data_IF_257589761376
#
_entry.id   IF_257589761376
#
_cell.length_a   1.000
_cell.length_b   1.000
_cell.length_c   1.000
_cell.angle_alpha   90.00
_cell.angle_beta   90.00
_cell.angle_gamma   90.00
#
_symmetry.space_group_name_H-M   'P 1'
#
loop_
_entity.id
_entity.type
_entity.pdbx_description
1 polymer ?
#
# COMPACT_ATOMS: atom_id res chain seq x y z
N UNK A 1 25.66 -29.91 52.50
CA UNK A 1 25.23 -28.93 51.68
C UNK A 1 24.13 -29.05 50.68
N UNK A 2 22.82 -28.40 50.75
CA UNK A 2 21.79 -28.74 49.75
C UNK A 2 21.63 -28.28 48.79
N UNK A 3 21.80 -29.16 47.92
CA UNK A 3 21.77 -28.69 46.39
C UNK A 3 20.99 -28.01 45.67
N UNK A 4 20.82 -26.75 45.59
CA UNK A 4 19.91 -26.08 45.23
C UNK A 4 20.04 -25.97 43.65
N UNK A 5 18.61 -27.37 43.06
CA UNK A 5 18.42 -27.45 41.64
C UNK A 5 17.76 -25.82 41.43
N UNK A 6 18.28 -24.92 40.37
CA UNK A 6 18.11 -23.80 40.06
C UNK A 6 16.27 -24.11 39.18
N UNK A 7 15.57 -23.70 40.17
CA UNK A 7 13.84 -23.57 39.45
C UNK A 7 13.81 -22.59 38.11
N UNK A 8 13.67 -23.45 37.02
CA UNK A 8 13.75 -23.53 35.64
C UNK A 8 12.76 -22.28 35.58
N UNK A 9 12.46 -21.01 36.42
CA UNK A 9 11.12 -20.07 35.70
C UNK A 9 10.77 -20.36 34.24
N UNK A 10 9.63 -20.88 34.40
CA UNK A 10 8.91 -20.57 32.78
C UNK A 10 8.06 -19.57 32.73
N UNK A 11 7.58 -19.47 31.79
CA UNK A 11 7.25 -18.51 31.06
C UNK A 11 6.01 -18.98 30.31
N UNK A 12 4.76 -18.63 30.18
CA UNK A 12 3.73 -19.10 29.01
C UNK A 12 4.08 -17.67 27.73
N UNK A 13 3.51 -18.20 26.56
CA UNK A 13 3.50 -17.62 25.40
C UNK A 13 2.46 -17.88 24.70
N UNK A 14 1.64 -16.89 24.60
CA UNK A 14 0.66 -17.10 23.14
C UNK A 14 1.13 -16.56 22.03
N UNK A 15 1.03 -17.46 20.94
CA UNK A 15 1.39 -17.47 19.33
C UNK A 15 0.47 -17.21 18.51
N UNK A 16 0.64 -16.55 17.68
CA UNK A 16 -0.02 -17.07 15.93
C UNK A 16 0.51 -17.74 15.09
N UNK A 17 0.08 -18.20 14.42
CA UNK A 17 0.33 -18.53 12.77
C UNK A 17 -0.15 -17.55 12.11
N UNK A 18 1.15 -16.86 11.31
CA UNK A 18 0.43 -15.61 10.44
C UNK A 18 -0.53 -16.01 9.10
N UNK A 19 -0.35 -17.42 8.67
CA UNK A 19 -1.20 -17.44 7.51
C UNK A 19 -2.48 -17.94 8.01
N UNK A 20 -3.00 -18.79 8.61
CA UNK A 20 -4.22 -19.01 8.95
C UNK A 20 -4.84 -18.88 10.46
N UNK A 21 -4.24 -18.21 11.00
CA UNK A 21 -4.10 -17.42 12.26
C UNK A 21 -4.93 -18.02 13.33
N UNK A 22 -4.27 -19.48 13.32
CA UNK A 22 -4.23 -20.44 14.39
C UNK A 22 -3.55 -20.16 15.72
N UNK A 23 -4.23 -19.60 16.24
CA UNK A 23 -3.38 -19.36 18.20
C UNK A 23 -3.07 -20.78 18.41
N UNK A 24 -2.09 -20.78 19.45
CA UNK A 24 -1.93 -21.53 20.27
C UNK A 24 -0.77 -21.04 21.91
N UNK A 25 -0.52 -22.15 22.68
CA UNK A 25 0.40 -21.76 23.71
C UNK A 25 1.20 -22.42 24.14
N UNK A 26 2.32 -21.93 24.34
CA UNK A 26 3.58 -22.90 24.51
C UNK A 26 4.20 -22.10 25.99
N UNK A 27 4.75 -23.34 26.89
CA UNK A 27 5.53 -22.73 27.82
C UNK A 27 7.48 -23.48 27.91
N UNK A 28 7.95 -22.21 28.28
CA UNK A 28 9.44 -21.94 28.16
C UNK A 28 10.50 -21.59 29.16
N UNK A 29 11.68 -21.91 29.09
CA UNK A 29 12.43 -21.21 30.21
C UNK A 29 12.68 -20.13 30.15
N UNK A 30 13.27 -19.26 30.95
CA UNK A 30 13.50 -17.65 31.01
C UNK A 30 15.04 -17.74 30.61
N UNK A 31 15.26 -18.62 31.14
CA UNK A 31 16.87 -18.89 30.69
C UNK A 31 17.16 -19.41 28.77
N UNK A 32 16.41 -20.04 28.57
CA UNK A 32 16.51 -20.21 27.34
C UNK A 32 16.63 -19.43 25.77
N UNK A 33 17.46 -19.57 25.15
CA UNK A 33 17.49 -18.40 23.52
C UNK A 33 16.34 -18.47 22.73
N UNK A 34 16.64 -18.05 21.73
CA UNK A 34 15.37 -17.68 20.47
C UNK A 34 15.34 -19.15 19.41
N UNK A 35 16.45 -20.00 19.75
CA UNK A 35 16.80 -21.00 18.93
C UNK A 35 15.93 -22.24 19.85
N UNK A 36 15.92 -22.14 21.20
CA UNK A 36 15.38 -22.95 21.79
C UNK A 36 13.85 -22.93 21.69
N UNK A 37 13.17 -21.56 21.61
CA UNK A 37 12.24 -21.07 21.76
C UNK A 37 11.50 -21.72 20.26
N UNK A 38 11.91 -21.24 18.75
CA UNK A 38 12.08 -22.15 17.99
C UNK A 38 11.29 -23.04 18.02
N UNK A 39 11.85 -24.74 18.65
CA UNK A 39 12.09 -25.54 18.49
C UNK A 39 10.74 -25.76 19.79
N UNK A 40 10.54 -25.28 20.78
CA UNK A 40 9.20 -25.50 21.46
C UNK A 40 8.01 -24.87 20.72
N UNK A 41 8.30 -23.37 19.68
CA UNK A 41 6.83 -23.79 18.61
C UNK A 41 6.64 -24.62 18.15
N UNK A 42 7.40 -25.31 17.12
CA UNK A 42 7.50 -26.53 16.39
C UNK A 42 6.81 -27.52 17.02
N UNK A 43 7.16 -28.21 17.99
CA UNK A 43 6.09 -28.99 19.21
C UNK A 43 5.27 -28.61 19.81
N UNK A 44 5.24 -27.06 19.52
CA UNK A 44 3.34 -26.42 20.25
C UNK A 44 2.55 -26.80 18.97
N UNK A 45 2.85 -27.24 18.32
CA UNK A 45 2.03 -27.50 16.44
C UNK A 45 2.44 -28.58 15.44
N UNK A 46 2.91 -29.58 15.96
CA UNK A 46 3.88 -30.87 15.35
C UNK A 46 2.90 -31.34 14.02
N UNK A 47 1.66 -30.90 13.55
CA UNK A 47 1.59 -31.23 12.49
C UNK A 47 1.41 -30.11 11.22
N UNK A 48 1.48 -28.82 12.18
CA UNK A 48 1.25 -27.62 11.11
C UNK A 48 2.76 -27.57 10.65
N UNK A 49 3.53 -27.83 11.70
CA UNK A 49 5.09 -27.30 10.88
C UNK A 49 5.92 -28.76 10.89
N UNK A 50 5.41 -29.80 10.36
CA UNK A 50 5.87 -30.98 10.43
C UNK A 50 7.02 -30.95 9.42
N UNK A 51 7.03 -30.45 8.17
CA UNK A 51 7.74 -29.78 7.10
C UNK A 51 8.38 -28.98 7.13
N UNK A 52 8.74 -28.52 8.32
CA UNK A 52 9.54 -26.72 8.41
C UNK A 52 10.57 -26.90 9.44
N UNK A 53 11.86 -26.47 9.22
CA UNK A 53 12.93 -26.79 10.22
C UNK A 53 12.71 -25.71 11.34
N UNK A 54 12.69 -25.83 12.54
CA UNK A 54 12.63 -25.38 13.81
C UNK A 54 13.44 -23.79 13.15
N UNK A 55 14.89 -23.96 12.64
CA UNK A 55 16.21 -22.75 12.62
C UNK A 55 14.72 -21.99 11.39
N UNK A 56 14.42 -22.55 10.89
CA UNK A 56 13.69 -21.36 9.50
C UNK A 56 12.53 -20.81 9.79
N UNK A 57 12.22 -21.13 11.22
CA UNK A 57 10.25 -20.65 11.34
C UNK A 57 10.93 -18.74 11.48
N UNK A 58 10.05 -17.63 11.08
CA UNK A 58 10.31 -16.46 10.91
C UNK A 58 9.82 -16.40 12.33
N UNK A 59 10.43 -15.14 13.68
CA UNK A 59 9.09 -15.41 14.91
C UNK A 59 9.37 -13.94 14.72
N UNK A 60 8.11 -13.28 14.59
CA UNK A 60 7.48 -11.82 15.01
C UNK A 60 7.40 -11.71 16.88
N UNK A 61 7.80 -10.70 17.32
CA UNK A 61 7.57 -10.40 18.91
C UNK A 61 5.86 -8.89 18.53
N UNK A 62 5.12 -9.48 19.33
CA UNK A 62 4.13 -8.63 19.62
C UNK A 62 3.32 -8.38 21.08
N UNK A 63 2.56 -7.75 20.84
CA UNK A 63 1.55 -7.45 22.54
C UNK A 63 0.57 -7.42 22.32
N UNK A 64 -0.37 -8.02 21.32
CA UNK A 64 -1.96 -7.79 21.18
C UNK A 64 -2.97 -9.15 21.50
N UNK A 65 -3.92 -8.51 21.44
CA UNK A 65 -5.26 -9.31 21.87
C UNK A 65 -5.49 -9.98 21.56
N UNK A 66 -5.97 -11.34 21.39
CA UNK A 66 -6.23 -12.31 20.58
C UNK A 66 -7.08 -11.94 19.73
N UNK A 67 -8.81 -11.43 20.03
CA UNK A 67 -9.67 -10.89 19.03
C UNK A 67 -9.57 -10.13 18.42
N UNK A 68 -8.56 -9.16 18.33
CA UNK A 68 -7.69 -8.48 16.80
C UNK A 68 -6.81 -9.42 15.92
N UNK A 69 -5.80 -10.01 16.31
CA UNK A 69 -5.33 -10.81 15.46
C UNK A 69 -5.92 -12.29 14.38
N UNK A 70 -7.30 -12.45 15.33
CA UNK A 70 -8.06 -13.74 14.89
C UNK A 70 -8.81 -13.45 13.51
N UNK A 71 -9.02 -12.04 13.24
CA UNK A 71 -9.63 -11.55 12.42
C UNK A 71 -8.90 -11.57 11.15
N UNK A 72 -9.26 -12.55 10.22
CA UNK A 72 -8.71 -12.69 8.84
C UNK A 72 -8.69 -11.43 7.82
N UNK A 73 -9.47 -10.37 8.18
CA UNK A 73 -9.73 -9.22 7.67
C UNK A 73 -8.79 -8.11 8.09
N UNK A 74 -8.10 -8.23 8.87
CA UNK A 74 -6.98 -7.27 10.02
C UNK A 74 -6.12 -7.59 8.97
N UNK A 75 -5.11 -6.58 8.68
CA UNK A 75 -3.65 -6.44 8.40
C UNK A 75 -2.62 -7.45 9.04
N UNK A 76 -2.20 -7.95 9.10
CA UNK A 76 -1.42 -8.58 10.77
C UNK A 76 0.12 -7.92 10.57
N UNK A 77 0.74 -6.91 9.25
CA UNK A 77 1.43 -6.32 9.28
C UNK A 77 2.12 -5.35 10.25
N UNK A 78 1.19 -4.67 10.83
CA UNK A 78 1.17 -3.62 11.97
C UNK A 78 1.63 -3.95 13.22
N UNK A 79 1.46 -5.38 13.18
CA UNK A 79 1.48 -5.75 14.47
C UNK A 79 2.38 -6.90 14.81
N UNK A 80 3.79 -6.57 13.74
CA UNK A 80 4.66 -7.30 13.38
C UNK A 80 6.20 -6.20 13.57
N UNK A 81 6.00 -5.89 15.84
CA UNK A 81 6.47 -5.04 15.75
C UNK A 81 8.56 -5.26 15.85
N UNK A 82 8.93 -6.52 16.05
CA UNK A 82 10.72 -6.70 16.04
C UNK A 82 10.57 -8.19 16.22
N UNK A 83 11.61 -8.43 14.31
CA UNK A 83 11.97 -9.31 14.43
C UNK A 83 12.67 -9.75 15.21
N UNK A 84 12.46 -11.53 15.84
CA UNK A 84 13.40 -12.26 16.69
C UNK A 84 14.58 -13.33 15.95
N UNK A 85 15.64 -11.98 16.10
CA UNK A 85 16.64 -13.19 15.01
C UNK A 85 17.88 -12.88 15.81
N UNK A 86 18.17 -11.91 16.42
CA UNK A 86 19.38 -12.64 17.61
C UNK A 86 19.41 -13.47 18.30
N UNK A 87 20.46 -14.30 17.33
CA UNK A 87 20.68 -15.74 18.68
C UNK A 87 21.38 -15.72 19.62
N UNK A 88 21.78 -14.39 20.53
CA UNK A 88 22.34 -13.88 21.93
C UNK A 88 21.27 -13.44 22.60
N UNK A 89 19.97 -13.21 22.18
CA UNK A 89 18.75 -12.81 22.88
C UNK A 89 17.69 -14.11 23.83
N UNK A 90 17.72 -13.62 24.83
CA UNK A 90 17.28 -14.55 26.06
C UNK A 90 15.73 -14.20 26.03
N UNK A 91 14.93 -15.71 26.05
CA UNK A 91 13.58 -15.44 26.26
C UNK A 91 12.59 -14.31 27.27
N UNK A 92 14.00 -14.39 28.53
CA UNK A 92 13.91 -13.48 29.33
C UNK A 92 14.00 -12.17 29.03
N UNK A 93 15.35 -11.53 27.99
CA UNK A 93 15.35 -10.63 27.82
C UNK A 93 14.45 -9.93 26.90
N UNK A 94 13.89 -10.51 26.18
CA UNK A 94 12.69 -10.42 25.13
C UNK A 94 11.20 -10.54 25.78
N UNK A 95 11.00 -11.27 26.52
CA UNK A 95 9.75 -10.96 27.22
C UNK A 95 9.61 -10.96 28.42
N UNK A 96 9.65 -9.54 28.95
CA UNK A 96 9.66 -9.20 30.25
C UNK A 96 8.03 -9.02 30.49
N UNK A 97 7.52 -9.36 31.61
CA UNK A 97 6.45 -8.78 32.32
C UNK A 97 4.82 -9.38 31.69
N UNK A 98 5.21 -10.68 31.02
CA UNK A 98 4.29 -11.18 30.28
C UNK A 98 2.90 -11.15 31.56
N UNK A 99 2.11 -10.25 31.63
CA UNK A 99 0.52 -10.60 32.15
C UNK A 99 -0.18 -10.72 30.82
N UNK A 100 -1.17 -11.39 31.41
CA UNK A 100 -2.49 -11.99 30.45
C UNK A 100 -2.27 -13.14 29.42
N UNK A 101 -3.11 -12.61 28.48
CA UNK A 101 -3.67 -13.54 27.16
C UNK A 101 -3.81 -12.74 26.10
N UNK A 102 -2.70 -11.97 25.75
CA UNK A 102 -2.30 -11.08 24.72
C UNK A 102 -1.24 -12.39 23.83
N UNK A 103 -1.83 -12.23 22.84
CA UNK A 103 -0.23 -12.73 21.36
C UNK A 103 0.70 -12.28 22.16
N UNK A 104 1.99 -12.93 21.76
CA UNK A 104 3.55 -12.71 22.20
C UNK A 104 3.98 -12.52 21.12
N UNK A 105 4.11 -13.73 20.22
CA UNK A 105 4.58 -14.26 19.05
C UNK A 105 3.87 -14.88 17.73
N UNK A 106 3.93 -13.80 16.78
CA UNK A 106 3.74 -13.88 15.71
C UNK A 106 4.47 -14.83 14.85
N UNK A 107 4.49 -16.39 14.38
CA UNK A 107 4.98 -17.62 13.41
C UNK A 107 4.80 -17.37 12.21
N UNK A 108 5.65 -17.55 11.30
CA UNK A 108 5.86 -17.61 9.51
C UNK A 108 6.88 -18.73 9.63
N UNK A 109 6.44 -19.60 8.62
CA UNK A 109 7.12 -19.90 8.03
C UNK A 109 7.74 -19.77 6.62
N UNK A 110 8.89 -19.97 5.97
CA UNK A 110 9.48 -19.80 5.10
C UNK A 110 8.99 -20.44 3.62
N UNK A 111 8.25 -19.97 2.87
CA UNK A 111 7.50 -21.26 1.91
C UNK A 111 8.54 -21.97 1.33
N UNK A 112 8.68 -23.15 2.06
CA UNK A 112 9.62 -24.69 1.15
C UNK A 112 8.39 -24.88 0.58
N UNK A 113 8.81 -24.67 -0.94
CA UNK A 113 8.49 -25.04 -2.12
C UNK A 113 8.17 -26.98 -1.55
N UNK A 114 6.93 -27.28 -1.44
CA UNK A 114 6.98 -28.80 -1.49
C UNK A 114 6.57 -29.12 -3.11
N UNK A 115 7.26 -30.21 -3.28
CA UNK A 115 7.36 -30.66 -4.89
C UNK A 115 5.97 -31.76 -5.16
N UNK A 116 4.68 -31.31 -5.89
CA UNK A 116 3.94 -31.81 -6.48
C UNK A 116 3.35 -30.55 -7.79
N UNK A 117 3.98 -31.55 -8.78
CA UNK A 117 3.41 -31.23 -10.23
C UNK A 117 3.58 -29.89 -10.77
N UNK A 118 4.79 -29.96 -11.93
CA UNK A 118 5.20 -29.05 -12.93
C UNK A 118 5.81 -27.94 -12.44
N UNK A 119 6.90 -27.56 -12.54
CA UNK A 119 7.88 -26.02 -11.96
C UNK A 119 7.35 -25.25 -12.93
N UNK A 120 6.74 -24.74 -12.38
CA UNK A 120 7.02 -22.97 -12.78
C UNK A 120 8.05 -22.31 -12.80
N UNK A 121 8.84 -21.62 -13.57
CA UNK A 121 10.49 -21.57 -13.32
C UNK A 121 10.06 -20.30 -11.74
N UNK A 122 10.90 -20.43 -10.68
CA UNK A 122 11.05 -19.43 -9.72
C UNK A 122 10.63 -18.16 -9.99
N UNK A 123 9.82 -17.55 -9.62
CA UNK A 123 9.44 -15.69 -9.50
C UNK A 123 10.90 -14.99 -9.55
N UNK A 124 11.32 -14.39 -10.23
CA UNK A 124 12.43 -13.82 -10.12
C UNK A 124 12.23 -12.71 -9.59
N UNK A 125 12.43 -12.45 -8.44
CA UNK A 125 11.74 -11.16 -7.32
C UNK A 125 12.02 -9.72 -7.59
N UNK A 126 12.50 -9.43 -9.22
CA UNK A 126 13.38 -8.18 -9.50
C UNK A 126 11.47 -7.73 -10.19
N UNK A 127 10.73 -8.56 -10.63
CA UNK A 127 9.33 -7.95 -11.16
C UNK A 127 8.56 -8.27 -10.99
N UNK A 128 8.08 -7.43 -9.57
CA UNK A 128 6.44 -7.48 -9.62
C UNK A 128 5.59 -6.85 -9.55
N UNK A 129 4.39 -7.13 -10.08
CA UNK A 129 3.30 -6.27 -9.91
C UNK A 129 2.89 -4.93 -8.86
N UNK A 130 3.97 -4.74 -7.78
CA UNK A 130 3.96 -4.03 -6.88
C UNK A 130 4.99 -3.06 -6.70
N UNK A 131 5.29 -2.83 -8.12
CA UNK A 131 5.72 -1.57 -8.54
C UNK A 131 8.01 -1.91 -8.48
N UNK A 132 8.64 -0.65 -8.76
CA UNK A 132 10.14 -1.09 -9.41
C UNK A 132 10.57 -1.02 -7.97
N UNK A 133 10.31 -1.78 -7.27
CA UNK A 133 11.08 -2.23 -6.09
C UNK A 133 11.97 -3.32 -5.68
N UNK A 134 13.14 -2.97 -5.24
CA UNK A 134 14.31 -4.24 -5.56
C UNK A 134 13.93 -5.25 -4.35
N UNK A 135 14.09 -6.20 -4.86
CA UNK A 135 14.06 -7.67 -4.11
C UNK A 135 13.96 -7.47 -2.55
N UNK A 136 15.27 -7.37 -2.04
CA UNK A 136 16.05 -7.49 -0.73
C UNK A 136 15.76 -6.06 0.18
N UNK A 137 16.33 -5.13 -0.41
CA UNK A 137 15.92 -4.32 -0.08
C UNK A 137 14.53 -2.87 -0.05
N UNK A 138 13.92 -3.49 -0.80
CA UNK A 138 12.44 -2.83 -0.95
C UNK A 138 12.98 -1.11 -1.67
N UNK A 139 14.05 -1.08 -1.94
CA UNK A 139 14.31 0.32 -2.40
C UNK A 139 13.74 0.58 -3.37
N UNK A 140 13.74 1.57 -4.35
CA UNK A 140 13.14 2.00 -5.49
C UNK A 140 14.63 1.83 -6.49
N UNK A 141 13.84 1.15 -7.73
CA UNK A 141 14.91 0.60 -8.99
C UNK A 141 15.65 1.81 -9.36
N UNK A 142 14.67 2.92 -9.38
CA UNK A 142 15.06 3.96 -10.52
C UNK A 142 14.91 5.61 -9.55
N UNK A 143 15.43 6.12 -9.61
CA UNK A 143 15.86 7.62 -9.41
C UNK A 143 13.99 8.34 -9.74
N UNK A 144 13.22 9.07 -9.37
CA UNK A 144 12.32 9.88 -9.86
C UNK A 144 12.73 11.35 -8.95
N UNK A 145 12.40 12.01 -10.18
CA UNK A 145 12.54 13.34 -10.32
C UNK A 145 11.68 14.15 -8.82
N UNK A 146 10.78 13.88 -9.56
CA UNK A 146 9.71 14.32 -8.23
C UNK A 146 9.80 14.09 -7.15
N UNK A 147 10.30 12.46 -6.91
CA UNK A 147 10.52 11.95 -5.53
C UNK A 147 11.57 13.25 -4.78
N UNK A 148 12.34 13.48 -5.53
CA UNK A 148 13.93 14.24 -4.88
C UNK A 148 13.04 15.41 -4.64
N UNK A 149 12.59 16.27 -5.62
CA UNK A 149 11.98 17.65 -5.74
C UNK A 149 10.95 17.45 -4.53
N UNK A 150 10.09 16.68 -4.28
CA UNK A 150 9.19 16.44 -3.16
C UNK A 150 9.75 16.92 -1.78
N UNK A 151 10.50 15.67 -1.59
CA UNK A 151 11.04 15.11 -0.33
C UNK A 151 12.22 16.87 0.14
N UNK A 152 12.93 17.33 -1.24
CA UNK A 152 13.54 18.42 -0.67
C UNK A 152 12.51 19.65 -0.29
N UNK A 153 11.57 20.10 -0.91
CA UNK A 153 10.72 20.85 -0.66
C UNK A 153 10.24 20.50 1.04
N UNK A 154 9.97 19.58 1.18
CA UNK A 154 9.29 18.69 2.29
C UNK A 154 10.33 19.36 3.67
N UNK A 155 11.24 18.87 3.53
CA UNK A 155 12.80 19.09 4.30
C UNK A 155 12.84 20.55 4.40
N UNK A 156 12.31 21.43 3.94
CA UNK A 156 12.03 23.24 3.81
C UNK A 156 11.02 24.01 4.55
N UNK A 157 9.95 22.29 5.25
CA UNK A 157 8.94 22.99 6.22
C UNK A 157 7.42 22.80 4.97
N UNK A 158 7.84 22.58 3.92
CA UNK A 158 6.38 22.43 2.58
C UNK A 158 5.90 20.97 2.86
N UNK A 159 3.94 21.50 3.59
CA UNK A 159 3.70 20.49 3.23
C UNK A 159 3.03 19.94 1.56
N UNK A 160 2.65 18.84 1.46
CA UNK A 160 1.78 18.43 0.47
C UNK A 160 0.60 17.71 0.57
N UNK A 161 -0.15 17.48 -0.53
CA UNK A 161 -1.41 16.47 -0.98
C UNK A 161 -1.49 16.02 -2.08
N UNK A 162 -0.82 14.75 -2.92
CA UNK A 162 -0.66 14.23 -3.62
C UNK A 162 -1.54 12.99 -4.25
N UNK A 163 -2.10 13.64 -5.46
CA UNK A 163 -3.37 12.99 -5.90
C UNK A 163 -3.00 12.22 -6.90
N UNK A 164 -3.83 11.02 -7.14
CA UNK A 164 -3.61 10.48 -8.11
C UNK A 164 -4.20 8.94 -8.65
N UNK A 165 -4.44 8.28 -9.91
CA UNK A 165 -4.92 7.28 -9.78
C UNK A 165 -4.39 5.85 -9.18
N UNK A 166 -5.54 4.50 -8.75
CA UNK A 166 -5.13 3.55 -8.17
C UNK A 166 -3.52 3.27 -9.01
N UNK A 167 -2.70 2.61 -7.67
CA UNK A 167 -1.22 2.00 -8.24
C UNK A 167 -0.26 3.23 -9.33
N UNK A 168 -0.89 4.33 -9.06
CA UNK A 168 0.06 5.48 -9.55
C UNK A 168 1.25 5.56 -8.68
N UNK A 169 1.94 4.15 -7.96
CA UNK A 169 3.21 4.87 -6.98
C UNK A 169 3.24 5.64 -6.37
N UNK A 170 1.79 6.28 -5.37
CA UNK A 170 2.14 6.85 -4.26
C UNK A 170 1.90 6.20 -2.68
N UNK A 171 1.58 5.25 -3.06
CA UNK A 171 2.63 4.21 -1.28
C UNK A 171 4.19 3.92 -1.84
N UNK A 172 4.58 3.87 -3.22
CA UNK A 172 5.99 3.46 -3.23
C UNK A 172 6.56 4.84 -3.06
N UNK A 173 6.01 5.97 -2.93
CA UNK A 173 6.70 7.88 -2.70
C UNK A 173 6.66 7.23 -1.38
N UNK A 174 5.74 7.24 -0.31
CA UNK A 174 5.72 7.13 1.00
C UNK A 174 6.25 6.35 1.36
N UNK A 175 6.96 4.99 0.49
CA UNK A 175 8.00 4.06 1.29
C UNK A 175 9.46 4.88 1.07
N UNK A 176 9.55 5.34 -0.38
CA UNK A 176 10.77 6.11 -0.31
C UNK A 176 11.32 7.21 0.42
N UNK A 177 9.88 8.10 0.94
CA UNK A 177 10.22 9.03 2.28
C UNK A 177 10.33 8.60 3.26
N UNK A 178 10.21 7.44 4.21
CA UNK A 178 10.09 6.41 5.25
C UNK A 178 11.70 6.13 4.82
N UNK A 179 12.27 5.61 3.86
CA UNK A 179 13.20 5.12 3.81
C UNK A 179 14.72 6.06 4.15
N UNK A 180 14.36 7.23 3.38
CA UNK A 180 15.12 8.47 3.38
C UNK A 180 15.39 9.33 5.19
N UNK A 181 14.14 9.09 5.34
CA UNK A 181 13.81 9.89 7.01
C UNK A 181 14.83 8.94 7.66
N UNK A 182 14.57 7.84 7.66
CA UNK A 182 15.45 7.13 8.80
C UNK A 182 16.83 6.81 8.64
N UNK A 183 17.27 7.15 6.63
CA UNK A 183 18.48 7.36 6.79
C UNK A 183 19.65 8.44 7.05
N UNK A 184 18.19 9.61 7.36
CA UNK A 184 18.95 10.95 7.98
C UNK A 184 18.54 11.37 9.18
N UNK A 185 17.79 10.23 10.31
CA UNK A 185 17.68 10.03 11.46
C UNK A 185 16.35 11.10 11.89
N UNK A 186 15.03 11.54 10.87
CA UNK A 186 14.74 12.43 11.20
C UNK A 186 12.89 12.21 11.97
N UNK A 187 12.62 12.11 12.67
CA UNK A 187 11.22 11.82 13.57
C UNK A 187 10.40 12.10 12.28
N UNK A 188 9.13 10.76 12.11
CA UNK A 188 8.27 10.71 11.57
C UNK A 188 7.63 9.65 12.29
N UNK A 189 6.12 9.88 11.22
CA UNK A 189 4.85 9.10 11.86
C UNK A 189 4.58 9.04 10.42
N UNK A 190 3.58 6.91 10.24
CA UNK A 190 3.51 6.66 8.75
C UNK A 190 1.97 6.48 9.43
N UNK A 191 0.58 6.64 8.54
CA UNK A 191 -0.14 6.22 9.44
C UNK A 191 -1.25 6.12 8.10
N UNK A 192 -2.26 5.49 8.04
CA UNK A 192 -3.04 4.90 6.75
C UNK A 192 -4.88 5.46 7.37
N UNK A 193 -5.50 6.68 6.73
CA UNK A 193 -6.77 7.05 7.12
C UNK A 193 -7.76 5.80 6.62
N UNK A 194 -7.65 4.52 5.73
CA UNK A 194 -7.99 3.27 5.90
C UNK A 194 -8.36 2.43 6.82
N UNK A 195 -7.66 3.03 7.84
CA UNK A 195 -7.62 2.11 9.30
C UNK A 195 -8.60 2.86 10.21
N UNK A 196 -8.91 4.13 9.92
CA UNK A 196 -9.77 4.92 10.66
C UNK A 196 -11.69 4.15 9.99
N UNK A 197 -12.11 3.05 10.69
CA UNK A 197 -12.87 2.42 10.36
C UNK A 197 -13.43 1.27 12.01
N UNK A 198 -15.09 1.59 11.54
CA UNK A 198 -15.78 0.03 12.56
C UNK A 198 -16.09 1.54 13.88
N UNK A 199 -15.24 0.60 15.31
CA UNK A 199 -15.55 1.33 16.15
C UNK A 199 -15.00 2.96 16.69
N UNK A 200 -13.81 3.32 15.39
CA UNK A 200 -13.44 4.61 15.82
C UNK A 200 -14.39 5.27 15.45
N UNK A 201 -15.51 5.30 14.04
CA UNK A 201 -16.42 6.08 13.59
C UNK A 201 -17.94 5.78 14.54
N UNK A 202 -17.36 5.38 16.17
CA UNK A 202 -18.80 5.15 16.92
C UNK A 202 -19.02 6.51 17.60
N UNK A 203 -17.79 7.42 17.76
CA UNK A 203 -17.90 8.61 18.55
C UNK A 203 -16.35 9.34 17.36
N UNK A 204 -16.96 9.85 17.04
CA UNK A 204 -15.82 10.03 15.13
C UNK A 204 -14.86 10.55 16.12
N UNK A 205 -15.12 12.03 16.50
CA UNK A 205 -14.17 12.91 16.82
C UNK A 205 -13.13 12.49 18.02
N UNK A 206 -13.80 11.53 19.54
CA UNK A 206 -12.80 11.22 20.28
C UNK A 206 -11.94 9.95 19.38
N UNK A 207 -12.51 9.30 18.51
CA UNK A 207 -12.32 7.84 18.17
C UNK A 207 -11.24 8.43 17.51
N UNK A 208 -11.14 9.58 16.22
CA UNK A 208 -10.10 10.42 15.30
C UNK A 208 -8.92 10.49 16.16
N UNK A 209 -8.96 10.91 17.69
CA UNK A 209 -7.96 11.72 18.30
C UNK A 209 -6.89 10.73 18.97
N UNK A 210 -7.67 9.82 19.51
CA UNK A 210 -7.72 8.65 19.83
C UNK A 210 -6.54 7.58 18.62
N UNK A 211 -7.04 7.51 17.63
CA UNK A 211 -6.05 6.98 16.72
C UNK A 211 -4.81 8.10 16.26
N UNK A 212 -4.98 9.20 15.76
CA UNK A 212 -3.88 10.17 15.34
C UNK A 212 -3.10 10.26 16.38
N UNK A 213 -3.57 10.59 18.11
CA UNK A 213 -2.54 10.41 18.99
C UNK A 213 -1.68 9.51 18.96
N UNK A 214 -2.34 8.08 19.10
CA UNK A 214 -1.40 6.78 18.96
C UNK A 214 -0.62 7.02 17.95
N UNK A 215 -0.99 7.20 16.72
CA UNK A 215 -0.03 6.96 15.70
C UNK A 215 1.03 8.04 15.36
N UNK A 216 0.85 9.33 15.96
CA UNK A 216 1.81 10.35 15.98
C UNK A 216 3.21 9.67 17.43
N UNK A 217 2.07 9.71 18.62
CA UNK A 217 3.17 9.83 19.90
C UNK A 217 3.14 8.41 20.69
N UNK A 218 2.36 7.42 19.84
CA UNK A 218 1.98 5.58 20.67
C UNK A 218 1.58 6.07 22.07
N UNK A 219 0.53 6.82 22.10
CA UNK A 219 -0.38 7.40 23.25
C UNK A 219 -1.60 8.02 22.79
N UNK A 220 -2.86 7.17 23.93
CA UNK A 220 -4.10 7.57 23.61
C UNK A 220 -4.01 8.65 24.37
N UNK A 221 -4.72 10.13 23.27
CA UNK A 221 -4.80 11.48 24.33
C UNK A 221 -6.16 11.90 23.41
N UNK A 222 -6.52 12.71 24.41
CA UNK A 222 -7.97 13.43 24.14
C UNK A 222 -6.96 14.74 23.39
N UNK A 223 -7.66 15.25 22.44
CA UNK A 223 -7.96 16.44 21.75
C UNK A 223 -7.12 17.54 22.14
N UNK A 224 -7.49 17.96 23.20
CA UNK A 224 -6.59 19.42 24.38
C UNK A 224 -5.09 18.62 24.23
N UNK A 225 -4.69 17.60 24.75
CA UNK A 225 -3.33 16.80 25.25
C UNK A 225 -2.95 16.77 24.26
N UNK A 226 -3.55 16.09 22.72
CA UNK A 226 -3.05 15.84 21.46
C UNK A 226 -2.42 17.45 20.69
N UNK A 227 -3.10 18.45 21.09
CA UNK A 227 -2.18 19.71 20.44
C UNK A 227 -1.56 20.40 21.09
N UNK A 228 -1.57 19.87 22.85
CA UNK A 228 -0.46 20.54 23.97
C UNK A 228 0.85 19.67 23.46
N UNK A 229 0.83 18.13 23.35
CA UNK A 229 2.36 17.46 22.92
C UNK A 229 2.24 18.16 21.79
N UNK A 230 1.63 18.58 20.25
CA UNK A 230 2.07 18.98 19.12
C UNK A 230 3.19 20.58 18.87
N UNK A 231 2.52 21.48 19.92
CA UNK A 231 2.87 22.59 20.75
C UNK A 231 4.22 22.54 21.04
N UNK A 232 4.38 21.25 22.07
CA UNK A 232 5.64 21.55 22.61
C UNK A 232 6.81 20.61 21.59
N UNK A 233 6.58 20.10 20.73
CA UNK A 233 7.69 19.61 19.79
C UNK A 233 8.89 20.23 19.95
N UNK A 234 9.60 20.05 20.30
CA UNK A 234 11.11 20.78 19.84
C UNK A 234 12.08 20.42 18.79
N UNK A 235 11.83 19.46 17.86
CA UNK A 235 12.62 18.79 16.29
C UNK A 235 11.28 18.64 15.70
N UNK A 236 11.21 18.75 14.38
CA UNK A 236 10.09 18.46 13.57
C UNK A 236 10.01 17.19 13.19
N UNK A 237 8.35 17.30 13.21
CA UNK A 237 7.74 15.47 13.11
C UNK A 237 6.74 15.86 11.78
N UNK A 238 7.97 14.39 11.05
CA UNK A 238 7.10 14.41 9.11
C UNK A 238 6.05 13.63 9.86
N UNK A 239 4.51 13.75 8.78
CA UNK A 239 3.46 12.83 9.05
C UNK A 239 3.44 12.17 7.73
N UNK A 240 3.57 11.14 7.43
CA UNK A 240 3.51 10.40 6.28
C UNK A 240 1.82 9.38 6.06
N UNK A 241 1.15 9.95 5.49
CA UNK A 241 -0.46 9.77 5.54
C UNK A 241 -0.79 8.99 4.11
N UNK A 242 -1.29 7.89 4.31
CA UNK A 242 -1.93 6.94 3.25
C UNK A 242 -3.11 6.60 2.79
N UNK A 243 -3.65 6.32 1.56
CA UNK A 243 -5.58 6.20 1.50
C UNK A 243 -5.87 7.63 1.95
N UNK A 244 -5.40 8.93 2.12
CA UNK A 244 -6.51 10.21 2.72
C UNK A 244 -7.47 10.36 2.81
N UNK A 245 -7.64 10.06 1.04
CA UNK A 245 -9.36 10.31 0.69
C UNK A 245 -10.91 9.42 1.52
N UNK A 246 -10.07 8.77 2.69
CA UNK A 246 -10.75 8.16 3.39
C UNK A 246 -11.54 8.90 4.63
N UNK A 247 -10.68 10.19 4.38
CA UNK A 247 -11.80 11.02 5.70
C UNK A 247 -13.09 11.49 4.70
N UNK A 248 -13.36 11.31 3.75
CA UNK A 248 -14.87 11.58 2.97
C UNK A 248 -15.77 10.31 3.09
N UNK A 249 -15.11 8.78 3.62
CA UNK A 249 -16.56 8.30 3.79
C UNK A 249 -17.49 8.62 4.84
N UNK A 250 -16.89 9.71 5.49
CA UNK A 250 -18.10 9.84 6.73
C UNK A 250 -18.09 11.22 7.11
N UNK A 251 -18.98 12.62 6.55
CA UNK A 251 -18.84 13.50 6.53
C UNK A 251 -18.60 14.39 8.22
N UNK A 252 -18.84 13.65 8.79
CA UNK A 252 -17.95 14.17 10.42
C UNK A 252 -16.59 14.07 10.32
N UNK A 253 -16.37 12.89 10.23
CA UNK A 253 -14.68 12.72 10.11
C UNK A 253 -13.96 13.45 8.67
N UNK A 254 -14.22 14.00 7.77
CA UNK A 254 -14.00 15.36 7.17
C UNK A 254 -13.77 16.18 8.13
N UNK A 255 -15.21 16.83 8.55
CA UNK A 255 -14.73 17.76 9.35
C UNK A 255 -13.96 17.56 10.45
N UNK A 256 -13.40 16.84 11.51
CA UNK A 256 -12.46 16.53 12.53
C UNK A 256 -11.34 16.36 11.44
N UNK A 257 -10.66 15.86 10.51
CA UNK A 257 -9.79 15.78 10.14
C UNK A 257 -9.45 17.43 9.31
N UNK A 258 -10.28 18.04 8.83
CA UNK A 258 -10.34 19.34 8.87
C UNK A 258 -10.11 20.30 9.60
N UNK A 259 -10.65 20.35 10.99
CA UNK A 259 -9.92 21.11 12.23
C UNK A 259 -8.71 20.35 12.97
N UNK A 260 -8.42 19.48 12.66
CA UNK A 260 -6.80 18.63 13.12
C UNK A 260 -5.62 19.26 12.28
N UNK A 261 -5.98 19.58 10.91
CA UNK A 261 -5.02 19.81 9.77
C UNK A 261 -4.76 21.33 9.92
N UNK A 262 -5.96 22.03 10.34
CA UNK A 262 -5.63 23.46 10.05
C UNK A 262 -5.08 23.74 11.69
N UNK A 263 -5.05 22.94 12.79
CA UNK A 263 -4.43 23.62 13.93
C UNK A 263 -3.02 22.80 13.52
N UNK A 264 -2.46 21.65 12.83
CA UNK A 264 -1.56 21.35 12.61
C UNK A 264 -0.76 22.16 11.82
N UNK A 265 -1.25 22.55 10.78
CA UNK A 265 -1.03 23.22 9.44
C UNK A 265 -0.54 25.16 10.20
N UNK A 266 -0.63 25.51 11.56
CA UNK A 266 -0.16 26.56 11.95
C UNK A 266 0.92 26.00 13.09
N UNK A 267 1.31 24.97 13.16
CA UNK A 267 1.86 24.33 14.37
C UNK A 267 3.80 24.81 13.45
N UNK A 268 5.03 25.05 14.07
CA UNK A 268 5.89 25.74 13.05
C UNK A 268 6.97 24.18 12.64
N UNK A 269 6.32 23.33 13.76
CA UNK A 269 7.45 21.88 13.95
C UNK A 269 6.66 20.45 13.49
N UNK A 270 5.50 20.66 12.59
CA UNK A 270 4.55 19.73 11.74
C UNK A 270 4.59 19.86 10.30
N UNK A 271 5.13 18.95 9.49
CA UNK A 271 4.82 18.74 8.00
C UNK A 271 4.70 17.66 7.76
N UNK A 272 3.57 17.61 6.49
CA UNK A 272 3.15 16.75 6.33
C UNK A 272 2.85 16.39 4.68
N UNK A 273 3.43 14.63 4.61
CA UNK A 273 2.25 14.45 3.17
C UNK A 273 1.34 13.78 3.07
N UNK A 274 0.34 14.13 2.70
CA UNK A 274 -0.96 12.56 2.27
C UNK A 274 -1.34 12.84 1.21
N UNK A 275 -1.14 11.48 0.29
CA UNK A 275 -1.32 11.00 -0.64
C UNK A 275 -2.68 9.92 -0.62
N UNK A 276 -3.32 9.90 -1.61
CA UNK A 276 -4.88 9.40 -2.24
C UNK A 276 -4.87 9.84 -3.77
N UNK A 277 -6.44 9.39 -3.71
CA UNK A 277 -6.82 9.30 -5.01
C UNK A 277 -7.39 11.03 -5.40
N UNK A 278 -8.15 11.03 -6.73
CA UNK A 278 -8.21 12.16 -6.95
C UNK A 278 -9.16 13.45 -6.62
N UNK A 279 -9.88 12.49 -5.64
CA UNK A 279 -10.97 13.13 -4.54
C UNK A 279 -10.37 14.15 -3.77
N UNK A 280 -8.85 13.77 -3.09
CA UNK A 280 -8.12 15.09 -2.68
C UNK A 280 -8.48 16.43 -2.98
N UNK A 281 -8.52 16.58 -4.53
CA UNK A 281 -8.70 17.63 -4.82
C UNK A 281 -9.97 18.49 -4.38
N UNK A 282 -11.09 17.73 -4.15
CA UNK A 282 -12.46 18.23 -2.88
C UNK A 282 -11.80 18.89 -1.81
N UNK A 283 -10.48 18.98 -1.11
CA UNK A 283 -10.08 19.86 0.00
C UNK A 283 -9.37 21.19 -0.66
N UNK A 284 -9.26 21.45 -1.96
CA UNK A 284 -8.91 22.62 -2.43
C UNK A 284 -10.57 23.85 -2.46
N UNK A 285 -11.42 23.02 -2.21
CA UNK A 285 -13.10 23.76 -2.42
C UNK A 285 -12.83 24.71 -0.92
N UNK A 286 -13.50 25.97 -0.91
CA UNK A 286 -13.84 26.45 0.34
C UNK A 286 -15.12 26.15 0.84
N UNK A 287 -15.11 25.85 2.09
CA UNK A 287 -16.47 25.22 2.75
C UNK A 287 -17.18 26.96 2.49
N UNK A 288 -18.25 26.65 2.19
CA UNK A 288 -19.56 28.01 1.98
C UNK A 288 -19.36 29.46 3.45
N UNK A 289 -19.43 28.43 4.51
CA UNK A 289 -19.13 29.18 5.94
C UNK A 289 -17.88 29.24 6.37
N UNK A 290 -16.45 28.84 5.77
CA UNK A 290 -15.18 28.87 6.25
C UNK A 290 -14.21 29.79 5.04
N UNK A 291 -13.69 31.10 4.88
CA UNK A 291 -13.33 31.66 3.96
C UNK A 291 -11.95 31.08 3.12
N UNK A 292 -11.17 29.84 4.44
CA UNK A 292 -10.20 29.26 3.53
C UNK A 292 -9.96 27.88 4.39
N UNK A 293 -9.58 26.36 3.56
CA UNK A 293 -9.58 25.90 3.17
C UNK A 293 -8.66 25.60 4.21
N UNK A 294 -8.41 24.92 5.21
CA UNK A 294 -7.21 24.26 6.02
C UNK A 294 -5.86 23.82 5.26
N UNK A 295 -6.05 23.40 4.10
CA UNK A 295 -4.96 23.00 3.50
C UNK A 295 -4.43 24.27 2.52
N UNK A 296 -5.18 25.53 2.66
CA UNK A 296 -4.68 26.24 1.37
C UNK A 296 -2.34 26.49 1.78
N UNK A 297 -2.03 25.97 2.82
CA UNK A 297 -0.70 25.86 3.39
C UNK A 297 0.30 25.02 2.39
N UNK A 298 -0.71 23.67 2.36
CA UNK A 298 -0.03 22.72 1.62
C UNK A 298 -0.01 22.33 -0.57
N UNK A 299 1.00 22.10 -0.73
CA UNK A 299 1.49 22.67 -2.09
C UNK A 299 0.43 20.89 -2.49
N UNK A 300 -0.55 21.41 -3.69
CA UNK A 300 -1.04 19.93 -4.33
C UNK A 300 -0.64 19.72 -5.26
N UNK A 301 -0.20 18.16 -5.45
CA UNK A 301 0.29 18.03 -6.49
C UNK A 301 -0.35 16.65 -7.44
N UNK A 302 -0.28 16.35 -8.83
CA UNK A 302 -0.66 14.97 -9.23
C UNK A 302 0.38 14.27 -9.30
N UNK A 303 0.34 12.97 -8.95
CA UNK A 303 1.53 11.59 -8.70
C UNK A 303 1.63 11.57 -10.33
N UNK A 304 2.83 11.80 -10.81
CA UNK A 304 3.30 11.73 -11.98
C UNK A 304 3.56 10.28 -13.11
N UNK A 305 2.92 10.17 -13.87
CA UNK A 305 3.14 8.78 -14.40
C UNK A 305 4.79 8.79 -15.07
N UNK A 306 4.98 7.49 -15.61
CA UNK A 306 6.41 7.55 -15.98
C UNK A 306 6.78 7.84 -17.04
N UNK A 307 8.09 8.31 -17.01
CA UNK A 307 8.43 9.60 -18.18
C UNK A 307 9.15 7.82 -19.04
N UNK A 308 8.85 8.36 -20.39
CA UNK A 308 9.91 6.95 -21.81
C UNK A 308 11.41 6.81 -20.92
N UNK A 309 11.86 8.09 -20.35
CA UNK A 309 12.91 7.67 -19.85
C UNK A 309 13.13 6.87 -18.45
N UNK A 310 12.21 6.79 -17.69
CA UNK A 310 12.39 6.20 -16.31
C UNK A 310 12.18 5.04 -17.34
N UNK A 311 11.02 4.56 -17.84
CA UNK A 311 10.57 3.43 -18.59
C UNK A 311 11.90 2.66 -18.74
N UNK A 312 12.73 3.14 -19.68
CA UNK A 312 13.81 3.14 -20.43
C UNK A 312 14.75 2.25 -19.18
N UNK A 313 14.80 3.37 -18.47
CA UNK A 313 15.89 2.32 -17.46
C UNK A 313 15.35 1.52 -16.95
N UNK A 314 14.26 1.31 -16.54
CA UNK A 314 13.49 -0.29 -15.88
C UNK A 314 14.10 -0.91 -17.05
N UNK A 315 13.63 -1.14 -18.44
CA UNK A 315 13.93 -2.23 -19.11
C UNK A 315 15.24 -2.37 -19.06
N UNK A 316 16.34 -1.65 -18.97
CA UNK A 316 18.10 -1.62 -18.70
C UNK A 316 18.30 -2.10 -18.05
N UNK A 317 17.46 -1.93 -16.98
CA UNK A 317 17.44 -2.59 -15.30
C UNK A 317 17.10 -4.34 -15.67
N UNK A 318 16.37 -4.24 -16.46
CA UNK A 318 16.00 -6.04 -16.26
C UNK A 318 16.23 -6.28 -17.39
N UNK A 319 17.39 -5.82 -18.05
CA UNK A 319 18.34 -6.18 -19.56
C UNK A 319 19.97 -7.04 -18.71
N UNK A 320 20.40 -5.67 -17.47
CA UNK A 320 21.09 -6.01 -16.81
C UNK A 320 21.25 -7.24 -15.80
N UNK A 321 20.52 -6.96 -15.20
CA UNK A 321 19.63 -8.34 -14.12
C UNK A 321 18.98 -9.40 -14.22
N UNK A 322 18.38 -9.31 -15.16
CA UNK A 322 17.60 -10.45 -15.64
C UNK A 322 17.25 -11.40 -16.67
N UNK A 323 17.44 -10.52 -18.06
CA UNK A 323 17.83 -11.74 -19.42
C UNK A 323 18.59 -10.63 -20.20
N UNK A 324 19.92 -10.95 -20.33
CA UNK A 324 20.73 -10.14 -21.43
C UNK A 324 20.35 -9.64 -22.51
N UNK A 325 19.23 -10.23 -22.92
CA UNK A 325 18.62 -10.15 -24.29
C UNK A 325 17.63 -8.80 -24.35
N UNK A 326 17.17 -8.89 -23.24
CA UNK A 326 16.54 -7.60 -22.73
C UNK A 326 15.24 -8.03 -23.34
N UNK A 327 14.33 -6.75 -23.55
CA UNK A 327 13.26 -6.97 -24.09
C UNK A 327 13.37 -5.93 -25.86
N UNK A 328 13.03 -6.48 -26.48
CA UNK A 328 13.55 -5.98 -27.93
C UNK A 328 12.03 -4.82 -28.30
N UNK A 329 13.72 -3.84 -29.09
CA UNK A 329 13.40 -2.02 -29.46
C UNK A 329 11.48 -2.24 -29.37
N UNK A 330 10.80 -2.97 -30.48
CA UNK A 330 9.63 -2.66 -30.92
C UNK A 330 8.90 -3.02 -29.74
N UNK A 331 8.70 -3.91 -28.93
CA UNK A 331 7.89 -4.53 -27.78
C UNK A 331 8.44 -3.81 -26.68
N UNK A 332 9.46 -2.82 -26.54
CA UNK A 332 9.57 -2.15 -25.50
C UNK A 332 8.45 -0.72 -25.77
N UNK A 333 8.65 -0.34 -27.08
CA UNK A 333 7.94 0.61 -27.70
C UNK A 333 6.11 0.49 -27.26
N UNK A 334 5.81 -0.76 -27.25
CA UNK A 334 4.76 -1.62 -27.10
C UNK A 334 4.33 -1.53 -25.78
N UNK A 335 4.74 -1.64 -25.01
CA UNK A 335 4.87 -2.00 -23.75
C UNK A 335 4.28 -0.40 -23.16
N UNK A 336 5.60 0.74 -23.53
CA UNK A 336 4.96 2.05 -23.09
C UNK A 336 3.93 2.36 -24.11
N UNK A 337 3.93 2.18 -24.79
CA UNK A 337 2.24 2.73 -25.11
C UNK A 337 0.92 2.29 -24.48
N UNK A 338 1.06 0.70 -24.40
CA UNK A 338 0.04 -0.06 -23.55
C UNK A 338 0.03 0.54 -22.09
N UNK A 339 1.17 0.79 -21.70
CA UNK A 339 0.69 1.23 -20.09
C UNK A 339 0.58 2.94 -19.93
N UNK A 340 1.02 3.40 -21.18
CA UNK A 340 0.94 5.10 -20.76
C UNK A 340 1.52 5.78 -20.03
N UNK A 341 2.68 4.92 -19.72
CA UNK A 341 3.46 5.53 -18.51
C UNK A 341 3.01 5.08 -17.29
N UNK A 342 1.34 4.28 -16.54
CA UNK A 342 1.20 3.76 -15.71
C UNK A 342 2.10 3.08 -15.18
N UNK A 343 2.13 3.48 -13.91
CA UNK A 343 3.63 2.22 -13.00
C UNK A 343 3.21 0.91 -13.16
N UNK A 344 1.94 0.75 -12.65
CA UNK A 344 1.72 -0.60 -11.78
C UNK A 344 1.25 -1.28 -14.00
N UNK A 345 0.23 -0.79 -14.44
CA UNK A 345 0.64 -1.58 -15.76
C UNK A 345 1.62 -1.96 -16.56
N UNK A 346 2.83 -0.45 -16.60
CA UNK A 346 4.02 -0.89 -16.82
C UNK A 346 4.50 -2.28 -16.48
N UNK A 347 4.78 -2.29 -15.18
CA UNK A 347 5.03 -3.59 -14.14
C UNK A 347 4.54 -4.81 -14.52
N UNK A 348 3.05 -4.78 -14.84
CA UNK A 348 2.41 -5.66 -15.18
C UNK A 348 2.26 -5.92 -16.45
N UNK A 349 2.84 -5.37 -17.79
CA UNK A 349 3.18 -5.54 -18.61
C UNK A 349 4.18 -5.83 -18.78
N UNK A 350 5.29 -5.53 -18.09
CA UNK A 350 6.79 -6.16 -18.38
C UNK A 350 6.77 -7.62 -17.69
N UNK A 351 6.00 -7.83 -16.55
CA UNK A 351 5.65 -9.35 -16.06
C UNK A 351 5.78 -10.33 -17.16
N UNK A 352 4.52 -9.97 -17.79
CA UNK A 352 3.73 -10.50 -18.45
C UNK A 352 4.73 -10.99 -19.94
N UNK A 353 5.30 -9.87 -20.39
CA UNK A 353 6.83 -10.31 -20.87
C UNK A 353 7.57 -11.20 -20.96
N UNK A 354 7.93 -11.34 -19.44
CA UNK A 354 8.84 -11.81 -18.32
C UNK A 354 8.16 -13.90 -18.93
N UNK A 355 7.32 -13.66 -18.60
CA UNK A 355 6.59 -14.97 -18.10
C UNK A 355 6.37 -15.31 -19.39
N UNK A 356 6.45 -14.78 -20.00
CA UNK A 356 5.77 -15.78 -21.63
C UNK A 356 6.64 -15.25 -22.81
N UNK A 357 7.95 -14.14 -22.93
CA UNK A 357 8.69 -14.07 -24.02
C UNK A 357 7.89 -14.31 -25.12
N UNK A 358 6.84 -13.32 -25.64
CA UNK A 358 6.25 -13.55 -26.57
C UNK A 358 7.09 -12.88 -27.94
N UNK A 359 6.67 -13.26 -29.24
CA UNK A 359 7.33 -12.05 -30.32
C UNK A 359 6.47 -11.23 -30.83
N UNK A 360 6.41 -9.81 -31.19
CA UNK A 360 5.49 -8.83 -31.62
C UNK A 360 4.42 -9.16 -31.81
N UNK A 361 4.31 -10.30 -32.80
CA UNK A 361 2.86 -10.87 -33.42
C UNK A 361 2.41 -11.48 -32.63
N UNK A 362 2.81 -12.07 -31.84
CA UNK A 362 1.94 -12.64 -30.50
C UNK A 362 2.01 -12.11 -29.25
N UNK A 363 1.77 -10.79 -29.05
CA UNK A 363 1.80 -9.88 -28.09
C UNK A 363 0.68 -9.60 -27.79
N UNK A 364 -0.64 -9.09 -28.93
CA UNK A 364 -2.34 -9.15 -28.22
C UNK A 364 -2.51 -10.10 -27.77
N UNK A 365 -2.43 -11.37 -28.40
CA UNK A 365 -3.12 -12.82 -28.37
C UNK A 365 -2.62 -13.17 -26.38
N UNK A 366 -1.31 -13.09 -26.37
CA UNK A 366 -0.99 -13.11 -24.85
C UNK A 366 -1.34 -12.48 -24.21
N UNK A 367 -1.13 -10.88 -24.16
CA UNK A 367 -1.87 -9.97 -23.46
C UNK A 367 -3.87 -10.58 -23.00
N UNK A 368 -4.40 -10.44 -24.34
CA UNK A 368 -5.88 -10.87 -23.54
C UNK A 368 -6.35 -12.82 -23.24
N UNK A 369 -5.38 -13.41 -23.52
CA UNK A 369 -5.23 -14.47 -22.48
C UNK A 369 -5.01 -14.50 -20.80
N UNK A 370 -4.27 -13.43 -20.67
CA UNK A 370 -3.41 -13.67 -19.34
C UNK A 370 -3.48 -12.15 -18.41
N UNK A 371 -4.23 -11.50 -19.17
CA UNK A 371 -3.98 -9.93 -18.29
C UNK A 371 -4.67 -9.91 -17.00
N UNK A 372 -5.96 -10.29 -17.00
CA UNK A 372 -6.52 -10.66 -15.66
C UNK A 372 -6.08 -10.81 -14.67
N UNK A 373 -5.73 -11.92 -14.75
CA UNK A 373 -4.24 -12.94 -14.07
C UNK A 373 -3.30 -11.65 -12.78
N UNK A 374 -3.11 -10.76 -13.59
CA UNK A 374 -1.66 -10.05 -12.88
C UNK A 374 -2.07 -8.62 -12.34
N UNK A 375 -4.19 -8.07 -12.67
CA UNK A 375 -4.00 -7.42 -12.55
C UNK A 375 -4.56 -7.23 -10.95
N UNK A 376 -4.39 -8.11 -10.36
CA UNK A 376 -4.21 -8.02 -8.64
C UNK A 376 -5.99 -7.83 -8.07
N UNK A 377 -6.38 -8.05 -8.66
CA UNK A 377 -8.84 -7.84 -8.57
C UNK A 377 -8.62 -6.43 -8.44
N UNK A 378 -7.92 -5.81 -9.16
CA UNK A 378 -7.90 -4.07 -9.59
C UNK A 378 -9.33 -4.00 -11.00
N UNK A 379 -8.73 -4.90 -11.71
CA UNK A 379 -10.32 -4.96 -12.75
C UNK A 379 -11.05 -5.53 -12.39
N UNK A 380 -11.59 -6.32 -11.09
CA UNK A 380 -12.99 -6.84 -10.17
C UNK A 380 -13.04 -5.66 -9.96
N UNK A 381 -12.73 -4.32 -9.00
CA UNK A 381 -12.82 -3.70 -8.35
C UNK A 381 -13.36 -2.36 -9.34
N UNK A 382 -13.01 -2.47 -10.15
CA UNK A 382 -13.35 -1.29 -11.45
C UNK A 382 -14.31 -1.94 -12.30
N UNK A 383 -14.21 -3.12 -12.50
CA UNK A 383 -15.83 -3.15 -13.17
C UNK A 383 -17.12 -3.51 -12.36
N UNK A 384 -17.04 -3.88 -10.34
CA UNK A 384 -18.27 -3.45 -9.79
C UNK A 384 -18.35 -1.84 -9.81
N UNK A 385 -17.22 -0.97 -9.76
CA UNK A 385 -17.82 0.44 -9.57
C UNK A 385 -18.44 1.14 -10.81
N UNK A 386 -17.89 0.36 -12.08
CA UNK A 386 -18.69 0.41 -13.48
C UNK A 386 -20.44 0.17 -13.43
N UNK A 387 -20.33 -1.13 -13.25
CA UNK A 387 -21.62 -1.94 -12.75
C UNK A 387 -22.18 -1.35 -11.99
N UNK A 388 -22.11 -0.32 -10.90
CA UNK A 388 -22.72 0.35 -10.15
C UNK A 388 -22.88 1.93 -10.65
N UNK A 389 -22.21 2.48 -12.08
CA UNK A 389 -22.69 3.48 -12.81
C UNK A 389 -24.35 3.63 -13.09
N UNK A 390 -24.44 4.64 -13.27
CA UNK A 390 -25.92 4.39 -13.92
C UNK A 390 -26.15 4.63 -15.01
N UNK A 391 -27.40 4.64 -16.38
CA UNK A 391 -27.61 4.11 -17.22
C UNK A 391 -27.10 5.78 -18.23
N UNK A 392 -26.71 6.94 -17.54
CA UNK A 392 -26.31 7.77 -18.51
C UNK A 392 -24.68 7.93 -18.57
N UNK A 393 -24.04 7.68 -17.16
CA UNK A 393 -22.78 7.14 -16.58
C UNK A 393 -22.02 6.34 -17.49
N UNK A 394 -22.59 5.35 -17.77
CA UNK A 394 -22.34 4.31 -18.42
C UNK A 394 -22.72 4.38 -19.92
N UNK A 395 -23.40 5.18 -20.76
CA UNK A 395 -23.61 5.83 -22.12
C UNK A 395 -22.23 6.96 -22.13
N UNK A 396 -22.01 7.86 -21.49
CA UNK A 396 -20.59 8.61 -21.34
C UNK A 396 -19.78 7.81 -21.25
N UNK A 397 -19.56 6.46 -20.66
CA UNK A 397 -17.99 5.59 -20.59
C UNK A 397 -18.14 5.10 -22.01
N UNK A 398 -19.13 5.08 -22.25
CA UNK A 398 -19.05 4.05 -23.65
C UNK A 398 -18.96 4.55 -24.81
N UNK A 399 -19.24 5.83 -24.81
CA UNK A 399 -18.98 6.64 -25.79
C UNK A 399 -17.06 7.48 -26.15
N UNK A 400 -17.02 7.35 -24.71
CA UNK A 400 -15.19 7.43 -24.43
C UNK A 400 -14.53 6.17 -25.04
N UNK A 401 -15.05 5.31 -24.70
CA UNK A 401 -14.41 3.53 -25.71
C UNK A 401 -14.54 3.41 -26.94
N UNK A 402 -15.66 4.36 -27.54
CA UNK A 402 -15.97 4.36 -28.70
C UNK A 402 -14.93 4.78 -30.03
N UNK A 403 -14.17 5.91 -29.07
CA UNK A 403 -13.80 7.07 -30.27
C UNK A 403 -11.89 6.08 -30.18
N UNK A 404 -11.57 5.27 -29.21
CA UNK A 404 -10.54 4.53 -28.33
C UNK A 404 -9.11 6.20 -29.00
N UNK A 405 -9.45 7.04 -28.20
CA UNK A 405 -8.67 8.57 -28.98
C UNK A 405 -7.78 8.53 -27.05
N UNK A 406 -6.34 8.48 -27.79
CA UNK A 406 -5.79 8.67 -26.79
C UNK A 406 -5.47 9.56 -25.72
N UNK A 407 -6.70 10.52 -26.18
CA UNK A 407 -6.02 11.78 -25.06
C UNK A 407 -7.65 12.43 -25.93
N UNK A 408 -8.62 13.17 -24.87
CA UNK A 408 -9.47 14.44 -24.99
C UNK A 408 -9.07 16.06 -24.41
N UNK A 409 -9.87 16.76 -25.41
CA UNK A 409 -10.02 18.02 -24.41
C UNK A 409 -11.08 18.23 -23.10
N UNK A 410 -10.90 18.96 -21.80
CA UNK A 410 -11.15 19.02 -21.07
C UNK A 410 -10.86 20.30 -20.41
N UNK A 411 -11.77 20.71 -19.63
CA UNK A 411 -11.60 22.41 -19.28
C UNK A 411 -11.29 22.02 -17.66
N UNK A 412 -9.54 22.35 -17.85
CA UNK A 412 -9.30 21.67 -16.49
C UNK A 412 -8.67 23.27 -15.83
N UNK A 413 -8.92 24.47 -15.90
CA UNK A 413 -8.87 25.18 -15.07
C UNK A 413 -8.66 24.97 -14.26
N UNK A 414 -10.12 25.04 -13.69
CA UNK A 414 -10.71 24.85 -12.27
C UNK A 414 -10.60 23.41 -11.60
N UNK A 415 -10.50 22.92 -11.34
CA UNK A 415 -10.69 21.20 -11.07
C UNK A 415 -11.70 20.93 -9.96
N UNK A 416 -12.05 21.77 -9.33
CA UNK A 416 -13.23 21.93 -8.38
C UNK A 416 -14.27 22.15 -8.89
N UNK A 417 -14.55 22.55 -10.21
CA UNK A 417 -15.67 22.51 -11.30
C UNK A 417 -16.20 21.98 -12.53
N UNK A 418 -15.15 20.90 -12.26
CA UNK A 418 -15.24 19.84 -13.42
C UNK A 418 -16.76 18.73 -13.42
N UNK A 419 -17.41 18.39 -14.33
CA UNK A 419 -18.85 17.99 -14.09
C UNK A 419 -18.78 16.60 -13.30
N UNK A 420 -19.95 15.88 -13.10
CA UNK A 420 -20.04 15.05 -11.67
C UNK A 420 -19.80 13.66 -12.08
N UNK A 421 -19.62 13.45 -13.32
CA UNK A 421 -19.11 12.13 -14.09
C UNK A 421 -17.74 12.32 -14.29
N UNK A 422 -17.19 13.60 -15.50
CA UNK A 422 -15.49 13.74 -15.07
C UNK A 422 -15.04 13.34 -13.93
N UNK A 423 -15.85 14.29 -13.10
CA UNK A 423 -14.73 13.63 -11.23
C UNK A 423 -14.91 12.26 -10.67
N UNK A 424 -15.94 11.86 -10.90
CA UNK A 424 -16.08 10.24 -10.92
C UNK A 424 -15.26 9.48 -11.55
N UNK A 425 -15.10 9.45 -12.96
CA UNK A 425 -14.11 8.92 -13.68
C UNK A 425 -12.53 9.42 -12.97
N UNK A 426 -12.21 10.22 -12.69
CA UNK A 426 -10.88 10.77 -12.02
C UNK A 426 -10.55 10.11 -10.66
N UNK A 427 -11.71 9.80 -9.95
CA UNK A 427 -12.02 9.54 -8.29
C UNK A 427 -11.35 7.67 -8.23
N UNK A 428 -12.23 7.19 -9.69
CA UNK A 428 -12.08 6.19 -9.48
C UNK A 428 -10.74 5.55 -10.44
N UNK A 429 -10.09 6.46 -11.02
CA UNK A 429 -8.93 6.10 -11.36
C UNK A 429 -8.71 5.53 -13.46
N UNK A 430 -10.16 5.61 -14.01
CA UNK A 430 -10.16 5.60 -15.54
C UNK A 430 -9.43 6.52 -16.18
N UNK A 431 -9.83 8.00 -15.39
CA UNK A 431 -8.91 8.85 -16.39
C UNK A 431 -8.18 9.54 -15.95
N UNK A 432 -7.33 9.79 -16.50
CA UNK A 432 -6.14 10.46 -16.32
C UNK A 432 -5.77 12.02 -16.20
N UNK A 433 -5.31 12.97 -16.11
CA UNK A 433 -5.23 14.59 -16.41
C UNK A 433 -3.38 14.32 -16.77
N UNK A 434 -3.36 14.27 -18.11
CA UNK A 434 -1.84 14.29 -18.84
C UNK A 434 -1.10 15.30 -19.17
N UNK A 435 -2.06 16.51 -19.30
CA UNK A 435 -1.12 17.98 -19.54
C UNK A 435 -2.51 18.88 -19.00
N UNK A 436 -2.02 20.36 -19.33
CA UNK A 436 -3.40 21.18 -19.78
C UNK A 436 -3.92 20.88 -20.82
N UNK A 437 -5.43 21.17 -20.05
CA UNK A 437 -6.74 20.66 -20.85
C UNK A 437 -6.77 19.27 -21.37
N UNK A 438 -5.67 18.08 -20.88
CA UNK A 438 -5.79 17.29 -21.82
C UNK A 438 -6.36 15.83 -20.54
N UNK A 439 -7.36 14.96 -20.80
CA UNK A 439 -7.06 14.19 -20.33
C UNK A 439 -7.26 12.79 -21.05
N UNK A 440 -6.82 11.68 -20.56
CA UNK A 440 -6.58 10.20 -21.38
C UNK A 440 -7.41 9.33 -20.31
N UNK A 441 -7.04 7.87 -20.81
CA UNK A 441 -7.63 6.72 -19.66
C UNK A 441 -6.26 6.74 -19.26
N UNK A 442 -6.04 6.33 -18.21
CA UNK A 442 -4.75 5.98 -17.29
C UNK A 442 -4.13 4.58 -17.86
N UNK A 443 -4.57 3.89 -18.62
CA UNK A 443 -3.78 2.91 -19.65
C UNK A 443 -4.20 2.50 -20.31
N UNK A 444 -3.80 1.85 -21.35
CA UNK A 444 -4.44 0.92 -22.40
C UNK A 444 -5.22 -0.20 -21.87
N UNK A 445 -4.61 -0.73 -20.66
CA UNK A 445 -5.26 -2.00 -19.60
C UNK A 445 -6.65 -1.97 -18.91
N UNK A 446 -6.42 -1.08 -18.60
CA UNK A 446 -7.88 0.35 -17.71
C UNK A 446 -8.59 0.40 -18.79
N UNK A 447 -8.50 1.16 -20.15
CA UNK A 447 -9.36 0.76 -21.09
C UNK A 447 -9.85 -0.33 -21.41
N UNK A 448 -9.31 -1.60 -21.63
CA UNK A 448 -9.93 -2.96 -22.15
C UNK A 448 -10.78 -3.35 -20.99
N UNK A 449 -10.38 -2.92 -19.66
CA UNK A 449 -11.49 -3.33 -18.66
C UNK A 449 -12.88 -2.55 -18.76
N UNK A 450 -12.84 -0.87 -19.00
CA UNK A 450 -13.86 -0.42 -19.59
C UNK A 450 -14.53 -0.97 -20.65
N UNK A 451 -14.12 -1.45 -21.54
CA UNK A 451 -14.18 -2.03 -22.96
C UNK A 451 -15.39 -3.25 -22.63
N UNK A 452 -14.99 -4.17 -21.80
CA UNK A 452 -15.50 -5.04 -21.41
C UNK A 452 -16.63 -5.52 -20.25
N UNK A 453 -16.51 -3.80 -19.64
CA UNK A 453 -17.85 -3.85 -18.42
C UNK A 453 -18.82 -3.06 -19.55
N UNK A 454 -18.46 -2.48 -20.29
CA UNK A 454 -19.40 -1.50 -20.73
C UNK A 454 -20.13 -2.33 -22.02
N UNK A 455 -19.71 -3.44 -22.67
CA UNK A 455 -19.89 -3.85 -23.97
C UNK A 455 -19.59 -5.14 -23.36
N UNK A 456 -20.49 -5.96 -22.61
CA UNK A 456 -20.57 -7.69 -21.95
C UNK A 456 -20.99 -8.28 -23.39
N UNK A 457 -19.72 -8.67 -23.79
CA UNK A 457 -20.02 -9.97 -25.26
C UNK A 457 -21.20 -10.86 -24.52
N UNK A 458 -22.12 -10.99 -25.84
CA UNK A 458 -23.15 -12.16 -25.53
C UNK A 458 -22.36 -13.07 -25.53
N UNK A 459 -22.86 -13.15 -24.06
CA UNK A 459 -22.77 -14.94 -23.50
C UNK A 459 -22.42 -16.28 -24.44
N UNK A 460 -21.26 -16.42 -24.90
CA UNK A 460 -21.15 -17.90 -25.83
C UNK A 460 -22.43 -18.78 -25.20
N UNK A 461 -23.25 -18.84 -25.85
CA UNK A 461 -23.83 -20.17 -26.16
C UNK A 461 -23.19 -21.39 -26.16
N UNK A 462 -22.74 -21.77 -25.25
CA UNK A 462 -22.06 -23.31 -25.92
C UNK A 462 -23.17 -23.95 -26.60
N UNK A 463 -23.83 -23.73 -27.54
CA UNK A 463 -24.45 -24.61 -28.22
C UNK A 463 -23.05 -25.92 -28.22
N UNK A 464 -23.23 -26.52 -27.46
CA UNK A 464 -23.12 -28.28 -27.46
C UNK A 464 -24.29 -28.94 -28.01
N UNK A 465 -24.45 -28.86 -29.18
CA UNK A 465 -25.25 -29.66 -30.03
C UNK A 465 -26.87 -29.66 -29.57
#
# INVERSE_FOLDING_TARGET
MSNIVPTRTLINLWCIVRENRSIFKITIGLGNDLDDLKKVIKEGKPNYFVNADADELILWRTNVASNILRNKETAIEPYLNEKLDDPADTVRNTFQNVVGNNIRVIVDVPVTEQPSARKKPRENNIITTDGPLQPLSGSLMISRNFFQEVESILLNGQSFVIHGPYQSGKSTFLFHLRTSFIGKSLDFAHLTMAGVKGSILTNVRTGFYDYMSFMLFKETLDETKTFAHIYNLKDPLYILIEEFQYIFTNPELCEVAKDFFREISNAMNIHYVAVGTFKLVDLKKSDSDKLISPFNKALFKQMPMFSIQEMGELFNLYQSNLDKNGVLLDLRTKIIEESCGHPASFMILLKIFYDFRPTLDKWTRVLQGNLERYMNVTHTKLKDEIEEMDDNEKEYLRELTDYQKDHWSMELGDLTKLDDIDNKLLDIGILYIMDINKVGFTSCIILRVCINATFPTSSKRLSRD
#
